data_IF_750522227950
#
_entry.id   IF_750522227950
#
_cell.length_a   1.000
_cell.length_b   1.000
_cell.length_c   1.000
_cell.angle_alpha   90.00
_cell.angle_beta   90.00
_cell.angle_gamma   90.00
#
_symmetry.space_group_name_H-M   'P 1'
#
loop_
_entity.id
_entity.type
_entity.pdbx_description
1 polymer ?
#
# COMPACT_ATOMS: atom_id res chain seq x y z
N UNK A 1 -13.78 -24.51 7.58
CA UNK A 1 -13.25 -22.99 7.11
C UNK A 1 -12.83 -22.69 5.30
N UNK A 2 -13.89 -22.04 4.67
CA UNK A 2 -13.41 -21.66 3.30
C UNK A 2 -12.50 -21.07 2.86
N UNK A 3 -11.31 -21.03 1.84
CA UNK A 3 -10.74 -20.31 1.91
C UNK A 3 -9.74 -20.43 0.32
N UNK A 4 -9.68 -19.13 -0.25
CA UNK A 4 -8.92 -18.78 -1.52
C UNK A 4 -7.81 -18.27 -1.33
N UNK A 5 -6.65 -18.50 -1.87
CA UNK A 5 -4.99 -18.15 -1.97
C UNK A 5 -4.97 -18.04 -3.57
N UNK A 6 -4.46 -16.72 -3.75
CA UNK A 6 -4.11 -15.99 -4.88
C UNK A 6 -2.58 -16.04 -4.58
N UNK A 7 -1.92 -16.71 -5.46
CA UNK A 7 -0.71 -16.60 -5.96
C UNK A 7 -0.45 -15.16 -7.34
N UNK A 8 -0.51 -14.59 -7.43
CA UNK A 8 0.20 -13.46 -8.30
C UNK A 8 1.50 -13.68 -9.19
N UNK A 9 2.32 -14.18 -8.17
CA UNK A 9 3.77 -14.27 -8.83
C UNK A 9 4.07 -15.54 -9.52
N UNK A 10 3.17 -16.66 -8.94
CA UNK A 10 3.50 -18.24 -9.76
C UNK A 10 2.36 -18.22 -10.52
N UNK A 11 0.95 -17.51 -10.75
CA UNK A 11 -0.06 -17.34 -11.28
C UNK A 11 -1.17 -18.32 -11.17
N UNK A 12 -1.54 -18.75 -9.64
CA UNK A 12 -2.00 -20.01 -9.60
C UNK A 12 -3.11 -19.46 -8.27
N UNK A 13 -4.47 -20.29 -8.21
CA UNK A 13 -5.30 -20.15 -7.62
C UNK A 13 -5.72 -21.37 -6.91
N UNK A 14 -5.68 -21.23 -5.30
CA UNK A 14 -5.36 -22.36 -4.40
C UNK A 14 -7.02 -22.48 -3.59
N UNK A 15 -7.83 -23.11 -3.81
CA UNK A 15 -9.29 -23.34 -3.50
C UNK A 15 -8.92 -24.48 -2.32
N UNK A 16 -9.47 -23.94 -0.83
CA UNK A 16 -9.59 -24.84 0.49
C UNK A 16 -11.27 -24.81 0.86
N UNK A 17 -12.15 -25.77 0.42
CA UNK A 17 -13.03 -25.91 0.57
C UNK A 17 -13.69 -27.59 1.50
N UNK A 18 -14.39 -27.69 1.88
CA UNK A 18 -14.53 -29.06 2.52
C UNK A 18 -15.26 -29.81 1.36
N UNK A 19 -14.47 -30.95 1.12
CA UNK A 19 -14.04 -32.04 0.16
C UNK A 19 -13.70 -31.84 -1.40
N UNK A 20 -13.51 -30.12 -1.55
CA UNK A 20 -12.62 -29.62 -2.70
C UNK A 20 -11.26 -29.13 -1.94
N UNK A 21 -10.28 -29.65 -2.72
CA UNK A 21 -8.85 -29.26 -2.53
C UNK A 21 -8.17 -29.42 -3.41
N UNK A 22 -7.51 -28.22 -4.67
CA UNK A 22 -7.22 -27.94 -5.73
C UNK A 22 -6.13 -26.86 -5.81
N UNK A 23 -5.17 -26.92 -6.28
CA UNK A 23 -4.07 -25.86 -7.43
C UNK A 23 -4.49 -25.78 -8.59
N UNK A 24 -5.04 -24.56 -9.16
CA UNK A 24 -5.29 -24.28 -10.49
C UNK A 24 -3.99 -22.89 -11.21
N UNK A 25 -3.52 -23.20 -12.27
CA UNK A 25 -2.92 -22.50 -13.14
C UNK A 25 -3.56 -21.49 -13.29
N UNK A 26 -3.55 -20.03 -13.24
CA UNK A 26 -4.28 -19.24 -13.93
C UNK A 26 -3.88 -17.87 -14.95
N UNK A 27 -3.39 -18.15 -16.13
CA UNK A 27 -2.21 -17.52 -16.83
C UNK A 27 -3.07 -15.95 -17.16
N UNK A 28 -2.09 -15.04 -16.71
CA UNK A 28 -2.36 -13.42 -16.41
C UNK A 28 -3.14 -13.01 -15.20
N UNK A 29 -3.05 -14.59 -13.92
CA UNK A 29 -4.05 -13.28 -12.99
C UNK A 29 -2.69 -12.34 -12.12
N UNK A 30 -1.44 -12.45 -12.89
CA UNK A 30 -0.50 -11.21 -12.46
C UNK A 30 -0.75 -9.94 -12.76
N UNK A 31 -1.57 -9.56 -13.82
CA UNK A 31 -2.42 -8.45 -14.37
C UNK A 31 -3.69 -7.86 -13.52
N UNK A 32 -4.35 -9.16 -12.50
CA UNK A 32 -5.41 -8.73 -12.11
C UNK A 32 -5.21 -8.45 -10.80
N UNK A 33 -3.33 -8.40 -10.31
CA UNK A 33 -3.40 -7.96 -8.91
C UNK A 33 -4.36 -6.97 -8.17
N UNK A 34 -3.60 -5.55 -9.16
CA UNK A 34 -4.54 -4.47 -8.75
C UNK A 34 -5.72 -4.52 -8.39
N UNK A 35 -6.74 -4.41 -9.95
CA UNK A 35 -8.20 -4.58 -9.77
C UNK A 35 -8.28 -5.72 -8.30
N UNK A 36 -8.04 -6.66 -8.56
CA UNK A 36 -8.34 -7.43 -7.40
C UNK A 36 -8.57 -6.87 -6.19
N UNK A 37 -6.71 -6.38 -5.90
CA UNK A 37 -6.66 -5.98 -4.32
C UNK A 37 -7.60 -4.64 -4.15
N UNK A 38 -8.01 -4.10 -4.60
CA UNK A 38 -9.23 -2.97 -5.05
C UNK A 38 -10.64 -3.56 -4.98
N UNK A 39 -10.96 -4.48 -5.38
CA UNK A 39 -12.43 -4.89 -5.02
C UNK A 39 -12.03 -5.68 -3.77
N UNK A 40 -11.51 -5.94 -2.98
CA UNK A 40 -10.90 -6.49 -1.85
C UNK A 40 -10.59 -5.07 -0.28
N UNK A 41 -11.01 -3.92 -1.05
CA UNK A 41 -10.52 -2.78 -0.38
C UNK A 41 -9.32 -2.66 0.04
N UNK A 42 -8.19 -3.16 -0.48
CA UNK A 42 -6.93 -2.71 -0.33
C UNK A 42 -6.55 -1.79 -1.52
N UNK A 43 -5.92 -0.80 -1.25
CA UNK A 43 -5.73 0.87 -1.90
C UNK A 43 -4.34 0.66 -2.26
N UNK A 44 -4.14 0.85 -3.35
CA UNK A 44 -2.68 1.02 -3.60
C UNK A 44 -2.04 2.63 -2.89
N UNK A 45 -0.75 2.16 -2.18
CA UNK A 45 -0.10 3.52 -1.25
C UNK A 45 1.55 3.11 -1.74
N UNK A 46 1.42 4.99 -2.48
CA UNK A 46 2.70 5.50 -2.42
C UNK A 46 4.00 5.06 -1.22
N UNK A 47 4.99 4.14 -1.67
CA UNK A 47 5.48 3.51 -0.86
C UNK A 47 7.10 4.43 -0.97
N UNK A 48 7.09 5.65 -1.63
CA UNK A 48 8.27 6.51 -1.79
C UNK A 48 8.47 7.36 -0.89
N UNK A 49 7.76 7.59 0.07
CA UNK A 49 7.42 8.55 1.46
C UNK A 49 8.06 7.72 2.73
N UNK A 50 8.11 6.32 2.56
CA UNK A 50 8.37 5.60 3.82
C UNK A 50 9.88 4.72 3.07
N UNK A 51 10.20 4.73 1.80
CA UNK A 51 11.24 4.80 1.42
C UNK A 51 12.24 5.93 2.01
N UNK A 52 12.30 6.96 1.46
CA UNK A 52 12.46 8.14 1.86
C UNK A 52 13.04 8.18 3.35
N UNK A 53 11.95 8.41 4.17
CA UNK A 53 12.30 8.03 5.58
C UNK A 53 12.70 7.21 6.10
N UNK A 54 12.64 6.00 5.80
CA UNK A 54 13.98 5.05 6.13
C UNK A 54 15.40 5.15 5.80
N UNK A 55 15.56 5.65 4.44
CA UNK A 55 16.58 6.32 4.05
C UNK A 55 17.34 7.03 4.85
N UNK A 56 17.03 8.59 5.12
CA UNK A 56 16.74 9.19 5.81
C UNK A 56 17.56 8.99 7.39
N UNK A 57 16.45 8.08 8.20
CA UNK A 57 16.72 7.49 9.07
C UNK A 57 18.05 6.61 8.97
N UNK A 58 18.47 5.69 8.68
CA UNK A 58 19.73 5.00 8.34
C UNK A 58 20.73 5.64 7.94
N UNK A 59 20.58 6.88 7.42
CA UNK A 59 22.05 7.93 6.86
C UNK A 59 22.51 9.01 8.54
N UNK A 60 21.18 8.44 9.34
CA UNK A 60 21.22 9.44 10.71
C UNK A 60 20.97 11.11 10.16
N UNK A 61 20.09 11.14 8.93
CA UNK A 61 19.81 12.43 8.86
C UNK A 61 18.74 12.91 9.65
N UNK A 62 17.56 12.04 10.10
CA UNK A 62 16.68 12.09 10.97
C UNK A 62 16.90 11.49 12.44
N UNK A 63 16.01 11.92 13.07
CA UNK A 63 16.60 11.20 14.58
C UNK A 63 15.35 10.30 14.82
N UNK A 64 15.24 9.15 15.19
CA UNK A 64 14.00 7.87 16.10
C UNK A 64 12.47 8.68 15.89
N UNK A 65 12.77 9.62 16.33
CA UNK A 65 11.23 10.68 16.88
C UNK A 65 10.79 11.08 15.69
N UNK A 66 11.57 11.81 14.83
CA UNK A 66 11.07 12.05 13.13
C UNK A 66 10.92 10.91 12.47
N UNK A 67 11.53 10.16 12.70
CA UNK A 67 11.20 8.75 11.55
C UNK A 67 9.69 8.17 11.85
N UNK A 68 9.30 8.30 13.19
CA UNK A 68 8.26 7.98 13.80
C UNK A 68 7.30 8.42 13.31
N UNK A 69 7.28 9.84 13.09
CA UNK A 69 5.97 10.84 12.97
C UNK A 69 5.84 10.44 11.91
N UNK A 70 7.07 10.62 10.72
CA UNK A 70 6.95 10.28 9.22
C UNK A 70 5.98 8.92 8.87
N UNK A 71 6.26 8.08 9.65
CA UNK A 71 5.54 6.67 9.06
C UNK A 71 4.32 6.92 9.59
N UNK A 72 3.94 7.51 10.83
CA UNK A 72 2.59 7.86 10.98
C UNK A 72 1.53 8.62 10.29
N UNK A 73 2.50 9.67 9.58
CA UNK A 73 1.83 10.43 8.49
C UNK A 73 1.77 9.53 7.25
N UNK A 74 2.99 9.07 6.82
CA UNK A 74 2.37 7.72 5.52
C UNK A 74 1.21 6.99 5.38
N UNK A 75 0.99 6.45 6.65
CA UNK A 75 0.19 5.14 7.10
C UNK A 75 -1.04 6.06 7.29
N UNK A 76 -1.24 6.77 7.36
CA UNK A 76 -2.74 8.15 7.62
C UNK A 76 -2.78 8.90 6.70
N UNK A 77 -2.08 9.10 5.50
CA UNK A 77 -2.30 10.18 3.90
C UNK A 77 -3.29 8.94 2.80
N UNK A 78 -4.72 9.16 3.83
CA UNK A 78 -5.26 8.91 2.04
C UNK A 78 -5.54 9.55 1.25
N UNK A 79 -5.44 9.43 0.51
CA UNK A 79 -4.80 9.53 -1.26
C UNK A 79 -6.05 10.35 -1.58
N UNK A 80 -7.01 11.16 -0.79
CA UNK A 80 -8.03 11.82 -1.41
C UNK A 80 -8.08 12.99 -0.63
N UNK A 81 -7.42 13.52 0.25
CA UNK A 81 -6.73 14.36 0.78
C UNK A 81 -6.56 15.29 0.14
N UNK A 82 -7.28 16.87 -0.24
CA UNK A 82 -7.48 17.32 -1.12
C UNK A 82 -6.30 18.09 -0.59
N UNK A 83 -4.81 18.22 -1.30
CA UNK A 83 -3.98 19.57 -0.65
C UNK A 83 -4.65 20.92 -0.46
N UNK A 84 -4.74 20.88 0.76
CA UNK A 84 -5.12 22.73 1.04
C UNK A 84 -4.48 23.55 0.69
N UNK A 85 -4.07 24.79 0.17
CA UNK A 85 -3.19 25.56 -0.24
C UNK A 85 -3.09 26.14 0.97
N UNK A 86 -1.70 26.41 1.70
CA UNK A 86 -1.37 26.73 2.54
C UNK A 86 -1.59 28.30 2.71
N UNK A 87 -1.63 28.63 3.83
CA UNK A 87 -1.68 30.43 3.90
C UNK A 87 -1.16 31.53 3.18
N UNK A 88 -2.66 31.93 2.53
CA UNK A 88 -2.06 33.07 1.75
C UNK A 88 -0.97 34.03 2.35
N UNK A 89 -0.08 34.58 2.07
CA UNK A 89 1.40 35.17 2.25
C UNK A 89 0.75 36.98 2.34
N UNK A 90 0.63 37.53 3.65
CA UNK A 90 0.16 38.32 3.84
C UNK A 90 0.36 39.62 2.83
N UNK A 91 -0.28 40.14 2.39
CA UNK A 91 -0.07 41.43 1.26
C UNK A 91 0.06 42.44 2.16
N UNK A 92 1.29 43.34 2.01
CA UNK A 92 1.46 44.59 2.76
C UNK A 92 1.02 45.48 2.03
N UNK A 93 -0.05 46.43 2.17
CA UNK A 93 -0.22 47.77 2.41
C UNK A 93 0.79 48.64 2.34
#
# INVERSE_FOLDING_TARGET
MKKITLDFENETVELHFGGQNGVERFPGLKNLEAPILSLLGYQSVDMRPVADAVNAYVNGQISEREFRLLMTAACLSDPDEPLEPGPEAPTLD
#
